data_IF_433925750955
#
_entry.id   IF_433925750955
#
_cell.length_a   1.000
_cell.length_b   1.000
_cell.length_c   1.000
_cell.angle_alpha   90.00
_cell.angle_beta   90.00
_cell.angle_gamma   90.00
#
_symmetry.space_group_name_H-M   'P 1'
#
loop_
_entity.id
_entity.type
_entity.pdbx_description
1 polymer ?
#
# COMPACT_ATOMS: atom_id res chain seq x y z
N UNK A 1 63.11 -68.08 -21.27
CA UNK A 1 63.98 -67.03 -20.93
C UNK A 1 63.03 -65.76 -21.27
N UNK A 2 62.02 -65.56 -20.35
CA UNK A 2 62.67 -64.29 -18.81
C UNK A 2 63.13 -63.28 -19.92
N UNK A 3 62.24 -62.22 -19.63
CA UNK A 3 62.33 -60.99 -19.35
C UNK A 3 61.62 -59.98 -19.92
N UNK A 4 61.23 -59.27 -19.73
CA UNK A 4 60.79 -58.10 -18.58
C UNK A 4 59.61 -57.38 -18.83
N UNK A 5 58.98 -57.49 -17.65
CA UNK A 5 57.87 -56.06 -17.19
C UNK A 5 58.54 -54.50 -17.32
N UNK A 6 57.43 -53.83 -18.26
CA UNK A 6 56.75 -52.84 -17.31
C UNK A 6 55.61 -52.13 -18.02
N UNK A 7 54.43 -51.81 -17.21
CA UNK A 7 53.38 -51.21 -17.43
C UNK A 7 53.61 -49.58 -17.60
N UNK A 8 53.04 -49.01 -18.79
CA UNK A 8 53.16 -47.66 -19.44
C UNK A 8 52.44 -47.00 -17.70
N UNK A 9 53.08 -45.94 -17.59
CA UNK A 9 52.51 -44.90 -16.90
C UNK A 9 50.54 -44.42 -17.29
N UNK A 10 49.91 -44.87 -16.61
CA UNK A 10 48.82 -44.32 -16.85
C UNK A 10 49.05 -42.80 -16.28
N UNK A 11 48.43 -41.82 -17.22
CA UNK A 11 48.36 -40.53 -16.97
C UNK A 11 47.25 -40.76 -16.20
N UNK A 12 47.24 -40.58 -15.19
CA UNK A 12 46.02 -39.84 -14.28
C UNK A 12 45.87 -38.56 -14.76
N UNK A 13 44.48 -38.11 -15.39
CA UNK A 13 44.09 -37.50 -16.05
C UNK A 13 43.72 -36.22 -14.53
N UNK A 14 44.62 -35.25 -14.25
CA UNK A 14 44.51 -34.40 -13.45
C UNK A 14 43.08 -33.52 -14.09
N UNK A 15 42.15 -34.18 -12.85
CA UNK A 15 40.64 -33.06 -13.17
C UNK A 15 40.94 -31.92 -13.19
N UNK A 16 40.79 -31.22 -13.82
CA UNK A 16 40.64 -30.01 -14.18
C UNK A 16 39.95 -29.24 -12.90
N UNK A 17 41.72 -28.35 -12.31
CA UNK A 17 41.56 -27.27 -11.21
C UNK A 17 40.13 -26.66 -11.24
N UNK A 18 38.72 -27.11 -10.47
CA UNK A 18 37.99 -25.61 -10.29
C UNK A 18 38.26 -24.66 -10.23
N UNK A 19 38.22 -23.69 -11.33
CA UNK A 19 38.40 -22.08 -11.17
C UNK A 19 37.40 -21.43 -10.34
N UNK A 20 38.86 -21.01 -9.31
CA UNK A 20 37.64 -20.14 -8.34
C UNK A 20 37.30 -19.30 -9.04
N UNK A 21 35.64 -19.61 -9.09
CA UNK A 21 34.53 -18.50 -9.88
C UNK A 21 34.70 -17.22 -8.60
N UNK A 22 35.69 -16.18 -8.61
CA UNK A 22 35.78 -14.63 -8.46
C UNK A 22 34.56 -14.44 -8.58
N UNK A 23 33.54 -14.57 -7.84
CA UNK A 23 32.40 -13.55 -7.38
C UNK A 23 33.16 -12.28 -6.94
N UNK A 24 33.20 -11.36 -7.77
CA UNK A 24 33.49 -10.27 -8.11
C UNK A 24 32.19 -9.20 -7.79
N UNK A 25 32.17 -9.14 -6.33
CA UNK A 25 31.55 -8.47 -5.64
C UNK A 25 32.24 -6.91 -5.87
N UNK A 26 30.78 -6.43 -7.07
CA UNK A 26 30.32 -5.28 -7.50
C UNK A 26 30.72 -4.28 -6.58
N UNK A 27 32.06 -3.70 -6.18
CA UNK A 27 31.87 -2.59 -5.19
C UNK A 27 31.04 -1.54 -6.25
N UNK A 28 30.03 -1.26 -5.70
CA UNK A 28 29.39 0.19 -6.20
C UNK A 28 30.13 1.26 -5.59
N UNK A 29 31.20 1.51 -6.11
CA UNK A 29 32.19 2.60 -5.93
C UNK A 29 31.32 3.98 -5.88
N UNK A 30 31.00 4.02 -4.78
CA UNK A 30 30.11 5.27 -4.50
C UNK A 30 31.14 6.57 -4.54
N UNK A 31 31.34 6.90 -5.69
CA UNK A 31 32.12 8.40 -6.26
C UNK A 31 30.66 9.06 -5.49
N UNK A 32 31.09 10.13 -4.80
CA UNK A 32 30.49 11.36 -4.17
C UNK A 32 29.30 12.09 -5.58
N UNK A 33 28.35 12.17 -6.02
CA UNK A 33 27.66 12.43 -6.72
C UNK A 33 26.89 13.67 -6.09
N UNK A 34 28.24 15.18 -6.20
CA UNK A 34 27.14 16.34 -5.74
C UNK A 34 26.36 17.10 -6.16
N UNK A 35 26.02 16.66 -7.51
CA UNK A 35 24.87 16.89 -8.64
C UNK A 35 23.42 16.21 -7.97
N UNK A 36 23.40 14.89 -7.81
CA UNK A 36 22.51 14.02 -6.84
C UNK A 36 22.62 14.62 -5.65
N UNK A 37 23.54 14.99 -4.76
CA UNK A 37 22.84 15.40 -3.51
C UNK A 37 22.10 16.59 -3.49
N UNK A 38 22.58 17.68 -4.71
CA UNK A 38 22.27 19.17 -4.42
C UNK A 38 20.45 18.82 -5.22
N UNK A 39 20.09 18.28 -5.99
CA UNK A 39 18.84 17.83 -6.31
C UNK A 39 18.51 17.43 -5.35
N UNK A 40 18.81 16.37 -4.75
CA UNK A 40 17.88 15.65 -3.75
C UNK A 40 17.77 16.53 -2.77
N UNK A 41 18.55 17.55 -2.15
CA UNK A 41 18.55 18.70 -0.95
C UNK A 41 17.27 19.67 -1.48
N UNK A 42 17.61 19.92 -2.64
CA UNK A 42 16.65 20.61 -3.49
C UNK A 42 15.00 20.19 -2.93
N UNK A 43 15.04 18.65 -3.70
CA UNK A 43 13.74 18.17 -3.45
C UNK A 43 13.47 17.81 -1.71
N UNK A 44 14.09 18.05 -0.95
CA UNK A 44 13.75 18.06 0.23
C UNK A 44 13.06 19.12 1.07
N UNK A 45 13.96 20.82 0.16
CA UNK A 45 13.03 21.57 0.91
C UNK A 45 12.10 21.47 0.18
N UNK A 46 11.55 21.48 -1.44
CA UNK A 46 10.19 21.54 -1.74
C UNK A 46 9.12 21.03 -1.11
N UNK A 47 9.46 19.70 -0.30
CA UNK A 47 8.60 18.73 0.81
C UNK A 47 8.44 19.27 2.04
N UNK A 48 9.56 19.57 2.63
CA UNK A 48 9.54 20.82 3.89
C UNK A 48 8.60 21.34 4.15
N UNK A 49 9.00 22.24 3.18
CA UNK A 49 8.24 23.87 3.09
C UNK A 49 6.90 23.74 3.51
N UNK A 50 6.07 23.17 2.50
CA UNK A 50 4.53 23.03 2.68
C UNK A 50 4.10 22.04 4.15
N UNK A 51 4.96 21.15 4.68
CA UNK A 51 4.69 20.57 5.99
C UNK A 51 5.18 21.12 6.99
N UNK A 52 6.24 22.30 7.12
CA UNK A 52 6.20 22.95 7.83
C UNK A 52 5.55 24.23 7.97
N UNK A 53 4.82 24.55 7.27
CA UNK A 53 3.90 25.62 6.82
C UNK A 53 2.50 25.04 7.31
N UNK A 54 2.26 24.15 7.38
CA UNK A 54 0.95 23.54 8.00
C UNK A 54 1.07 23.25 9.30
N UNK A 55 1.93 22.55 10.01
CA UNK A 55 2.37 22.11 11.17
C UNK A 55 2.57 23.68 11.65
N UNK A 56 3.12 24.81 11.58
CA UNK A 56 3.32 26.26 12.00
C UNK A 56 2.25 27.01 12.14
N UNK A 57 1.37 26.94 10.94
CA UNK A 57 -0.30 27.44 10.91
C UNK A 57 -0.99 26.55 12.10
N UNK A 58 -0.55 25.31 12.47
CA UNK A 58 -1.93 24.68 13.69
C UNK A 58 -1.50 24.59 14.60
N UNK A 59 0.03 25.62 14.78
CA UNK A 59 0.40 26.07 16.22
C UNK A 59 -0.06 27.75 16.35
N UNK A 60 -0.64 28.23 15.68
CA UNK A 60 -0.84 29.89 15.42
C UNK A 60 -2.61 30.45 16.15
N UNK A 61 -2.78 30.86 16.62
CA UNK A 61 -3.93 31.14 17.33
C UNK A 61 -5.23 31.60 16.52
N UNK A 62 -6.39 31.45 16.76
CA UNK A 62 -7.23 31.66 14.94
C UNK A 62 -7.21 32.86 14.90
N UNK A 63 -6.99 33.88 15.84
CA UNK A 63 -7.31 35.14 15.43
C UNK A 63 -5.82 36.39 14.80
N UNK A 64 -4.85 35.41 15.01
CA UNK A 64 -3.96 35.52 14.21
C UNK A 64 -3.45 34.95 12.31
N UNK A 65 -4.74 33.61 12.47
CA UNK A 65 -4.74 33.20 11.02
C UNK A 65 -4.78 33.80 10.04
N UNK A 66 -5.62 34.75 9.94
CA UNK A 66 -6.19 35.25 8.72
C UNK A 66 -5.00 35.83 8.29
N UNK A 67 -3.90 36.54 8.75
CA UNK A 67 -3.11 37.72 8.20
C UNK A 67 -1.41 37.37 8.36
N UNK A 68 -1.24 36.08 8.87
CA UNK A 68 -0.15 35.45 9.11
C UNK A 68 0.70 34.90 7.80
N UNK A 69 2.07 35.13 7.88
CA UNK A 69 2.68 34.21 6.71
C UNK A 69 2.78 32.81 7.48
N UNK A 70 2.79 32.05 6.55
CA UNK A 70 2.80 30.56 6.96
C UNK A 70 3.94 30.20 7.06
N UNK A 71 4.76 30.99 6.67
CA UNK A 71 6.56 30.38 6.16
C UNK A 71 7.23 31.12 7.80
N UNK A 72 6.80 32.38 8.53
CA UNK A 72 6.99 32.53 9.24
C UNK A 72 6.44 32.02 10.73
N UNK A 73 7.49 31.89 11.69
CA UNK A 73 6.72 30.98 12.77
C UNK A 73 6.15 31.97 13.68
N UNK A 74 5.05 31.06 14.04
CA UNK A 74 4.06 31.75 14.94
C UNK A 74 4.66 32.30 16.08
N UNK A 75 4.06 34.12 16.57
CA UNK A 75 4.62 34.56 17.67
C UNK A 75 4.38 34.20 18.83
N UNK A 76 3.19 33.36 19.32
CA UNK A 76 2.50 33.05 20.60
C UNK A 76 2.26 31.61 19.72
N UNK A 77 2.99 31.07 19.53
CA UNK A 77 3.05 29.01 19.49
C UNK A 77 1.57 29.06 20.45
N UNK A 78 0.12 27.82 20.04
CA UNK A 78 -0.36 27.25 21.39
C UNK A 78 -0.62 26.03 20.76
N UNK A 79 -1.44 24.98 21.87
CA UNK A 79 -1.57 23.92 21.64
C UNK A 79 -3.00 23.78 21.38
N UNK A 80 -3.81 24.88 22.11
CA UNK A 80 -5.30 24.60 22.11
C UNK A 80 -6.18 24.38 20.90
N UNK A 81 -5.46 24.37 19.63
CA UNK A 81 -5.50 23.78 18.21
C UNK A 81 -5.76 22.12 18.29
N UNK A 82 -4.54 21.67 18.41
CA UNK A 82 -5.03 20.34 19.04
C UNK A 82 -5.68 19.66 20.03
N UNK A 83 -5.91 20.28 21.20
CA UNK A 83 -6.73 20.06 22.39
C UNK A 83 -8.04 20.06 21.54
N UNK A 84 -8.88 21.00 21.05
CA UNK A 84 -9.54 21.44 20.38
C UNK A 84 -10.48 20.04 19.13
N UNK A 85 -9.24 19.72 18.84
CA UNK A 85 -9.44 18.19 17.43
C UNK A 85 -9.25 17.01 18.16
N UNK A 86 -8.77 16.98 19.09
CA UNK A 86 -8.49 15.67 20.48
C UNK A 86 -10.24 15.41 20.97
N UNK A 87 -10.47 16.66 21.30
CA UNK A 87 -11.84 16.29 22.12
C UNK A 87 -13.21 16.63 21.00
N UNK A 88 -12.81 16.74 20.06
CA UNK A 88 -13.97 16.92 18.66
C UNK A 88 -13.76 15.41 18.11
N UNK A 89 -14.70 14.71 18.73
CA UNK A 89 -14.72 13.28 18.61
C UNK A 89 -13.64 12.60 17.84
N UNK A 90 -12.97 13.33 18.01
CA UNK A 90 -11.27 12.92 17.01
C UNK A 90 -10.83 11.28 16.91
N UNK A 91 -10.77 10.43 17.80
CA UNK A 91 -10.82 9.35 18.13
C UNK A 91 -12.31 8.20 17.95
N UNK A 92 -13.31 8.95 17.68
CA UNK A 92 -14.22 8.13 17.36
C UNK A 92 -13.90 7.73 15.60
N UNK A 93 -13.41 9.26 14.86
CA UNK A 93 -13.17 9.15 13.47
C UNK A 93 -12.12 8.33 13.30
N UNK A 94 -11.41 8.41 13.84
CA UNK A 94 -9.92 7.50 13.79
C UNK A 94 -10.12 5.71 13.60
N UNK A 95 -11.28 5.53 14.84
CA UNK A 95 -11.34 4.56 14.77
C UNK A 95 -11.92 3.59 13.92
N UNK A 96 -12.86 4.74 13.35
CA UNK A 96 -14.05 3.96 11.60
C UNK A 96 -13.31 4.32 11.02
N UNK A 97 -12.02 5.26 10.63
CA UNK A 97 -10.90 5.14 9.85
C UNK A 97 -10.16 3.88 9.80
N UNK A 98 -9.59 3.34 10.68
CA UNK A 98 -8.74 2.17 10.90
C UNK A 98 -9.48 0.78 10.33
N UNK A 99 -11.06 0.98 10.89
CA UNK A 99 -12.00 -0.18 11.15
C UNK A 99 -12.41 -0.46 9.73
N UNK A 100 -12.88 0.54 8.85
CA UNK A 100 -13.11 0.75 7.87
C UNK A 100 -11.43 -0.02 6.76
N UNK A 101 -10.73 0.82 7.20
CA UNK A 101 -8.94 0.27 6.36
C UNK A 101 -8.91 -1.41 6.26
N UNK A 102 -8.59 -1.76 7.68
CA UNK A 102 -9.00 -3.10 7.89
C UNK A 102 -10.23 -4.02 6.79
N UNK A 103 -11.14 -3.49 6.75
CA UNK A 103 -12.40 -3.77 6.81
C UNK A 103 -12.37 -4.54 4.87
N UNK A 104 -11.29 -3.18 4.65
CA UNK A 104 -11.29 -3.21 2.90
C UNK A 104 -9.97 -4.21 2.62
N UNK A 105 -9.14 -4.19 3.57
CA UNK A 105 -7.96 -4.99 3.37
C UNK A 105 -8.55 -6.67 2.86
N UNK A 106 -9.01 -7.07 4.17
CA UNK A 106 -9.41 -7.75 4.87
C UNK A 106 -10.33 -8.28 3.27
N UNK A 107 -11.55 -7.72 3.23
CA UNK A 107 -11.95 -7.98 1.86
C UNK A 107 -11.23 -8.31 -0.02
N UNK A 108 -10.41 -7.47 0.21
CA UNK A 108 -9.85 -6.87 -0.94
C UNK A 108 -8.69 -8.17 -1.14
N UNK A 109 -8.42 -8.81 0.34
CA UNK A 109 -7.23 -10.24 0.04
C UNK A 109 -7.52 -11.39 -0.23
N UNK A 110 -9.06 -11.62 0.98
CA UNK A 110 -10.13 -12.41 1.03
C UNK A 110 -10.49 -13.25 -0.71
N UNK A 111 -10.64 -12.00 -1.59
CA UNK A 111 -11.46 -12.18 -3.02
C UNK A 111 -10.50 -11.88 -3.85
N UNK A 112 -9.62 -10.93 -4.01
CA UNK A 112 -8.44 -11.25 -4.83
C UNK A 112 -7.27 -12.37 -4.84
N UNK A 113 -6.92 -12.63 -4.11
CA UNK A 113 -5.70 -13.93 -3.72
C UNK A 113 -6.53 -15.03 -4.22
N UNK A 114 -7.70 -15.80 -4.06
CA UNK A 114 -8.00 -16.78 -4.65
C UNK A 114 -8.42 -16.41 -6.38
N UNK A 115 -8.51 -15.07 -6.64
CA UNK A 115 -9.19 -14.99 -7.79
C UNK A 115 -7.99 -14.87 -8.66
N UNK A 116 -6.91 -14.42 -8.31
CA UNK A 116 -5.93 -13.72 -8.83
C UNK A 116 -5.09 -15.34 -9.26
N UNK A 117 -5.11 -16.25 -8.32
CA UNK A 117 -4.85 -17.23 -8.25
C UNK A 117 -5.47 -18.25 -9.56
N UNK A 118 -6.58 -18.20 -9.31
CA UNK A 118 -7.14 -18.80 -10.51
C UNK A 118 -7.15 -18.13 -12.06
N UNK A 119 -7.05 -17.00 -11.84
CA UNK A 119 -6.54 -16.36 -13.21
C UNK A 119 -5.11 -16.83 -13.92
N UNK A 120 -4.22 -16.73 -12.75
CA UNK A 120 -2.91 -17.31 -13.50
C UNK A 120 -2.82 -18.72 -13.95
N UNK A 121 -3.51 -19.69 -13.27
CA UNK A 121 -3.42 -21.43 -13.18
C UNK A 121 -4.08 -21.74 -14.16
N UNK A 122 -5.41 -21.24 -14.16
CA UNK A 122 -6.60 -21.86 -15.01
C UNK A 122 -6.45 -21.13 -16.78
N UNK A 123 -6.27 -22.03 -17.84
CA UNK A 123 -5.37 -21.26 -18.54
C UNK A 123 -7.59 -21.62 -19.60
N UNK A 124 -8.56 -20.98 -18.82
CA UNK A 124 -9.82 -21.35 -19.51
C UNK A 124 -9.93 -19.99 -19.90
N UNK A 125 -10.73 -20.08 -20.93
CA UNK A 125 -11.40 -18.66 -21.55
C UNK A 125 -12.28 -17.80 -20.24
N UNK A 126 -13.23 -18.41 -19.51
CA UNK A 126 -13.40 -17.58 -18.58
C UNK A 126 -12.87 -17.41 -17.80
N UNK A 127 -11.81 -17.89 -17.22
CA UNK A 127 -10.44 -16.64 -16.71
C UNK A 127 -10.19 -15.48 -17.07
N UNK A 128 -9.74 -16.00 -18.02
CA UNK A 128 -9.65 -14.72 -18.75
C UNK A 128 -10.27 -13.74 -19.20
N UNK A 129 -11.80 -13.93 -18.93
CA UNK A 129 -12.46 -12.91 -19.44
C UNK A 129 -12.86 -12.31 -18.11
N UNK A 130 -13.19 -13.00 -16.94
CA UNK A 130 -13.04 -12.42 -15.80
C UNK A 130 -12.22 -11.36 -15.18
N UNK A 131 -10.26 -11.67 -16.03
CA UNK A 131 -9.09 -10.84 -15.52
C UNK A 131 -9.81 -9.82 -16.03
N UNK A 132 -9.61 -9.86 -17.65
CA UNK A 132 -9.95 -8.73 -18.22
C UNK A 132 -11.53 -7.62 -17.95
N UNK A 133 -12.63 -8.28 -17.49
CA UNK A 133 -13.71 -7.41 -17.13
C UNK A 133 -13.26 -6.39 -15.84
N UNK A 134 -12.33 -7.47 -15.17
CA UNK A 134 -11.63 -6.76 -13.79
C UNK A 134 -10.72 -5.42 -14.09
N UNK A 135 -10.09 -5.92 -15.42
CA UNK A 135 -8.87 -4.87 -15.74
C UNK A 135 -9.90 -3.46 -16.65
N UNK A 136 -11.25 -3.52 -16.88
CA UNK A 136 -12.17 -3.03 -17.30
C UNK A 136 -12.76 -1.69 -16.17
N UNK A 137 -12.48 -2.90 -15.08
CA UNK A 137 -12.97 -2.02 -14.04
C UNK A 137 -12.03 -0.48 -13.38
N UNK A 138 -10.43 -0.30 -14.04
CA UNK A 138 -9.87 0.06 -13.79
C UNK A 138 -10.27 1.53 -14.27
N UNK A 139 -10.61 1.53 -15.50
CA UNK A 139 -11.06 2.97 -16.77
C UNK A 139 -12.57 3.56 -15.63
N UNK A 140 -13.28 3.15 -14.81
CA UNK A 140 -14.10 3.66 -14.83
C UNK A 140 -14.14 4.69 -13.56
N UNK A 141 -14.01 5.62 -13.45
CA UNK A 141 -14.30 6.92 -12.57
C UNK A 141 -15.19 6.66 -11.52
N UNK A 142 -14.78 6.42 -9.95
CA UNK A 142 -16.30 6.15 -9.19
C UNK A 142 -17.15 7.38 -9.24
N UNK A 143 -16.20 8.93 -9.71
CA UNK A 143 -17.12 9.62 -9.87
C UNK A 143 -18.15 9.57 -10.86
N UNK A 144 -18.34 8.64 -11.70
CA UNK A 144 -18.95 8.37 -13.12
C UNK A 144 -20.73 7.51 -12.41
N UNK A 145 -20.17 6.76 -11.70
CA UNK A 145 -21.09 5.88 -10.88
C UNK A 145 -21.93 5.72 -9.77
N UNK A 146 -21.33 7.49 -9.03
CA UNK A 146 -21.67 7.82 -7.71
C UNK A 146 -23.02 8.01 -7.50
N UNK A 147 -23.89 8.29 -8.43
CA UNK A 147 -25.46 8.16 -8.56
C UNK A 147 -26.12 7.07 -8.86
N UNK A 148 -25.82 6.33 -9.39
CA UNK A 148 -26.10 4.55 -9.37
C UNK A 148 -25.99 3.91 -8.20
N UNK A 149 -24.64 4.21 -8.02
CA UNK A 149 -24.21 2.98 -6.63
C UNK A 149 -25.01 3.68 -5.21
N UNK A 150 -25.27 5.30 -5.42
CA UNK A 150 -26.00 6.37 -4.59
C UNK A 150 -27.43 4.97 -3.93
N UNK A 151 -28.20 4.92 -5.33
CA UNK A 151 -29.53 4.23 -5.22
C UNK A 151 -29.28 2.66 -4.84
N UNK A 152 -28.18 2.02 -5.29
CA UNK A 152 -27.79 0.56 -4.70
C UNK A 152 -27.83 0.48 -3.25
N UNK A 153 -26.76 1.13 -2.84
CA UNK A 153 -26.92 1.52 -1.37
C UNK A 153 -28.07 1.77 -0.68
N UNK A 154 -28.96 2.94 -1.09
CA UNK A 154 -29.89 3.49 -0.33
C UNK A 154 -30.72 2.13 -0.38
N UNK A 155 -31.17 1.37 -1.61
CA UNK A 155 -31.98 0.26 -1.79
C UNK A 155 -31.61 -1.18 -0.90
N UNK A 156 -30.44 -1.25 -0.44
CA UNK A 156 -29.45 -2.08 0.22
C UNK A 156 -29.96 -1.68 1.93
N UNK A 157 -30.95 -0.92 2.30
CA UNK A 157 -30.83 -0.09 3.32
C UNK A 157 -29.16 -0.19 3.79
N UNK A 158 -28.36 0.40 3.43
CA UNK A 158 -26.41 0.00 3.53
C UNK A 158 -26.22 1.69 3.97
N UNK A 159 -27.31 2.74 3.49
CA UNK A 159 -26.88 4.20 4.01
C UNK A 159 -26.78 4.50 5.31
N UNK A 160 -25.80 5.44 5.20
CA UNK A 160 -25.47 5.90 6.93
C UNK A 160 -24.76 4.72 7.83
N UNK A 161 -24.15 4.16 7.41
CA UNK A 161 -23.19 3.40 7.83
C UNK A 161 -21.95 2.97 7.50
N UNK A 162 -20.88 2.48 8.38
CA UNK A 162 -19.64 2.04 8.06
C UNK A 162 -19.32 1.41 6.75
N UNK A 163 -20.43 0.14 5.97
CA UNK A 163 -20.51 -0.47 5.31
C UNK A 163 -20.78 0.20 3.83
N UNK A 164 -21.26 0.79 4.23
CA UNK A 164 -21.44 2.05 2.77
C UNK A 164 -20.30 2.49 2.26
N UNK A 165 -19.39 2.60 3.42
CA UNK A 165 -17.98 2.93 2.81
C UNK A 165 -16.79 2.04 2.20
N UNK A 166 -16.83 1.27 3.20
CA UNK A 166 -15.99 -0.24 2.75
C UNK A 166 -16.33 -1.01 1.48
N UNK A 167 -17.77 -1.50 1.46
CA UNK A 167 -17.67 -2.53 0.31
C UNK A 167 -17.97 -1.13 -1.42
N UNK A 168 -18.14 -0.38 -1.48
CA UNK A 168 -17.76 0.32 -2.43
C UNK A 168 -16.04 0.77 -2.49
N UNK A 169 -15.39 1.07 -2.00
CA UNK A 169 -13.75 1.40 -1.68
C UNK A 169 -13.22 -0.04 -1.60
N UNK A 170 -13.58 -1.12 -1.26
CA UNK A 170 -13.42 -2.12 -1.67
C UNK A 170 -13.33 -2.97 -3.26
N UNK A 171 -15.09 -2.80 -3.12
CA UNK A 171 -14.70 -2.95 -5.30
C UNK A 171 -13.88 -2.15 -5.55
N UNK A 172 -13.72 -0.79 -5.92
CA UNK A 172 -12.52 -0.07 -6.73
C UNK A 172 -11.69 -0.36 -6.35
N UNK A 173 -11.39 -0.95 -5.28
CA UNK A 173 -9.47 -1.30 -4.72
C UNK A 173 -9.44 -2.63 -6.01
N UNK A 174 -10.36 -4.24 -5.74
CA UNK A 174 -10.03 -4.94 -6.97
C UNK A 174 -8.96 -4.97 -7.40
N UNK A 175 -9.82 -4.04 -8.76
CA UNK A 175 -9.06 -4.16 -10.15
C UNK A 175 -7.77 -4.02 -10.20
N UNK A 176 -6.90 -3.16 -8.94
CA UNK A 176 -5.63 -2.72 -8.82
C UNK A 176 -4.97 -3.83 -8.52
N UNK A 177 -5.33 -4.16 -7.27
CA UNK A 177 -5.54 -5.91 -6.66
C UNK A 177 -4.98 -6.68 -7.64
N UNK A 178 -6.07 -7.12 -7.90
CA UNK A 178 -6.33 -8.37 -9.12
C UNK A 178 -5.00 -7.77 -9.99
N UNK A 179 -4.79 -6.93 -10.51
CA UNK A 179 -3.63 -6.66 -11.73
C UNK A 179 -2.40 -6.78 -10.84
N UNK A 180 -2.35 -6.33 -9.49
CA UNK A 180 -0.61 -6.88 -8.61
C UNK A 180 -0.70 -7.81 -8.31
N UNK A 181 -1.48 -8.31 -8.08
CA UNK A 181 -1.18 -10.28 -7.19
C UNK A 181 -1.07 -11.08 -8.54
N UNK A 182 -1.86 -11.11 -9.66
CA UNK A 182 -1.67 -11.40 -10.65
C UNK A 182 -0.62 -11.74 -11.66
N UNK A 183 0.02 -10.38 -11.81
CA UNK A 183 1.73 -10.21 -11.95
C UNK A 183 2.58 -10.74 -10.98
N UNK A 184 2.57 -10.87 -9.74
CA UNK A 184 3.47 -11.15 -8.53
C UNK A 184 3.24 -13.11 -8.72
N UNK A 185 1.75 -13.59 -9.01
CA UNK A 185 1.74 -15.25 -8.99
C UNK A 185 2.43 -15.55 -10.22
N UNK A 186 2.51 -14.77 -11.08
CA UNK A 186 3.06 -15.79 -12.86
C UNK A 186 4.69 -15.51 -12.37
N UNK A 187 4.86 -14.98 -11.63
CA UNK A 187 6.91 -15.19 -11.18
C UNK A 187 7.13 -16.63 -10.74
N UNK A 188 5.80 -17.16 -10.28
CA UNK A 188 5.86 -18.69 -9.49
C UNK A 188 6.48 -19.76 -10.84
N UNK A 189 7.44 -20.23 -10.79
CA UNK A 189 7.36 -21.10 -11.60
C UNK A 189 6.88 -22.46 -12.05
N UNK A 190 6.45 -22.89 -13.11
CA UNK A 190 5.40 -24.18 -13.84
C UNK A 190 6.06 -25.12 -13.09
N UNK A 191 7.17 -25.40 -13.20
CA UNK A 191 8.19 -27.09 -12.12
C UNK A 191 7.70 -26.89 -10.58
N UNK A 192 7.42 -25.51 -10.09
CA UNK A 192 6.87 -26.03 -8.13
C UNK A 192 5.58 -26.12 -7.87
N UNK A 193 4.92 -25.80 -8.82
CA UNK A 193 3.56 -26.24 -9.31
C UNK A 193 3.33 -28.28 -9.53
N UNK A 194 4.16 -28.23 -10.76
CA UNK A 194 4.38 -29.94 -11.02
C UNK A 194 5.17 -30.71 -9.55
N UNK A 195 5.95 -30.25 -9.14
CA UNK A 195 6.29 -30.86 -8.07
C UNK A 195 5.64 -31.17 -6.92
N UNK A 196 4.60 -30.18 -6.55
CA UNK A 196 3.53 -30.62 -5.69
C UNK A 196 2.49 -30.97 -6.10
N UNK A 197 2.30 -31.14 -7.37
CA UNK A 197 0.85 -31.90 -8.43
C UNK A 197 1.56 -32.93 -8.02
N UNK A 198 2.42 -33.76 -8.16
CA UNK A 198 3.24 -34.91 -8.06
C UNK A 198 3.08 -35.45 -6.57
N UNK A 199 3.24 -34.65 -5.78
CA UNK A 199 3.36 -35.14 -3.99
C UNK A 199 1.85 -34.74 -3.68
N UNK A 200 0.80 -35.22 -4.58
CA UNK A 200 -0.52 -35.15 -4.50
C UNK A 200 -1.13 -34.06 -3.55
N UNK A 201 -0.47 -32.79 -3.91
CA UNK A 201 -1.35 -31.48 -3.32
C UNK A 201 -2.54 -30.82 -3.91
N UNK A 202 -3.66 -30.75 -3.54
CA UNK A 202 -4.76 -30.04 -3.71
C UNK A 202 -4.73 -28.48 -4.12
N UNK A 203 -5.25 -27.96 -5.18
CA UNK A 203 -5.54 -26.90 -5.51
C UNK A 203 -5.16 -25.89 -4.35
N UNK A 204 -6.10 -26.11 -3.06
CA UNK A 204 -6.08 -25.36 -2.24
C UNK A 204 -4.64 -24.91 -1.22
N UNK A 205 -4.35 -26.62 -1.25
CA UNK A 205 -2.86 -26.95 -0.35
C UNK A 205 -1.85 -26.11 -1.40
N UNK A 206 -1.29 -25.71 -2.42
CA UNK A 206 -1.03 -25.15 -3.70
C UNK A 206 -1.26 -23.59 -2.95
N UNK A 207 -2.30 -23.18 -2.78
CA UNK A 207 -2.19 -21.52 -2.55
C UNK A 207 -1.98 -20.96 -1.02
N UNK A 208 -2.14 -22.00 -0.55
CA UNK A 208 -1.70 -21.42 0.72
C UNK A 208 -0.38 -22.12 1.53
N UNK A 209 0.57 -23.07 0.71
CA UNK A 209 1.56 -23.57 1.01
C UNK A 209 2.45 -22.90 -0.06
N UNK A 210 2.08 -22.35 -1.08
CA UNK A 210 3.08 -21.87 -2.16
C UNK A 210 2.94 -20.95 -2.15
N UNK A 211 1.76 -20.60 -3.23
CA UNK A 211 1.44 -19.25 -3.74
C UNK A 211 0.92 -17.70 -2.68
N UNK A 212 0.69 -18.24 -1.30
CA UNK A 212 0.52 -16.81 -0.37
C UNK A 212 1.63 -16.59 -0.09
N UNK A 213 3.12 -17.68 0.42
CA UNK A 213 4.25 -17.31 0.90
C UNK A 213 5.22 -16.51 -0.21
N UNK A 214 4.97 -17.21 -1.36
CA UNK A 214 6.08 -16.65 -2.52
C UNK A 214 5.58 -15.36 -2.77
N UNK A 215 4.03 -15.31 -2.40
CA UNK A 215 3.40 -13.39 -3.06
C UNK A 215 3.30 -12.69 -2.28
N UNK A 216 4.27 -12.77 -0.97
CA UNK A 216 4.32 -11.66 0.26
C UNK A 216 4.57 -10.46 -0.26
N UNK A 217 5.35 -10.57 -1.24
CA UNK A 217 5.72 -8.77 -1.75
C UNK A 217 4.32 -8.10 -2.18
N UNK A 218 3.85 -8.89 -3.69
CA UNK A 218 2.41 -8.70 -3.86
C UNK A 218 1.12 -8.13 -3.22
N UNK A 219 1.52 -9.45 -2.04
CA UNK A 219 0.15 -9.04 -1.14
C UNK A 219 0.84 -7.95 0.15
N UNK A 220 1.62 -7.50 0.14
CA UNK A 220 2.20 -6.38 1.10
C UNK A 220 1.58 -5.32 -0.03
N UNK A 221 2.13 -4.99 -1.21
CA UNK A 221 1.48 -4.24 -2.00
C UNK A 221 0.13 -3.80 -2.14
N UNK A 222 -0.62 -4.75 -1.95
CA UNK A 222 -2.25 -4.81 -2.01
C UNK A 222 -2.54 -4.08 -0.74
N UNK A 223 -1.81 -4.87 0.32
CA UNK A 223 -2.45 -4.24 1.61
C UNK A 223 -2.54 -2.81 1.81
N UNK A 224 -0.76 -2.13 1.38
CA UNK A 224 -0.80 -0.82 1.62
C UNK A 224 -1.29 0.02 0.35
N UNK A 225 -2.06 -0.92 -0.26
CA UNK A 225 -2.99 -0.07 -1.75
C UNK A 225 -4.23 -0.16 -1.12
N UNK A 226 -4.86 -0.94 -0.89
CA UNK A 226 -5.87 -1.27 -0.07
C UNK A 226 -6.55 -0.29 0.64
N UNK A 227 -5.44 0.05 2.19
CA UNK A 227 -5.42 0.42 3.33
C UNK A 227 -5.44 2.21 2.91
N UNK A 228 -4.51 2.60 1.78
CA UNK A 228 -4.78 4.02 1.17
C UNK A 228 -5.55 4.79 1.09
N UNK A 229 -5.98 3.40 0.25
CA UNK A 229 -7.45 4.12 -0.63
C UNK A 229 -8.32 4.12 0.39
N UNK A 230 -8.69 3.28 1.46
CA UNK A 230 -9.98 3.35 2.29
C UNK A 230 -9.32 4.52 3.31
N UNK A 231 -8.58 4.82 3.84
CA UNK A 231 -7.79 6.17 4.70
C UNK A 231 -7.81 7.50 3.82
N UNK A 232 -7.76 7.33 2.76
CA UNK A 232 -7.85 8.62 1.57
C UNK A 232 -9.26 8.87 2.06
N UNK A 233 -9.95 8.37 1.82
CA UNK A 233 -11.18 7.86 0.79
C UNK A 233 -12.45 8.86 1.51
N UNK A 234 -12.78 9.74 0.69
CA UNK A 234 -13.44 11.16 0.92
C UNK A 234 -14.99 11.26 0.07
N UNK A 235 -15.13 10.46 -1.04
CA UNK A 235 -16.09 10.58 -1.90
C UNK A 235 -17.01 9.76 -1.92
N UNK A 236 -17.06 8.66 -0.93
CA UNK A 236 -18.12 7.82 -0.38
C UNK A 236 -18.58 8.21 0.74
N UNK A 237 -17.47 8.36 1.88
CA UNK A 237 -18.09 8.92 3.02
C UNK A 237 -18.90 9.61 2.76
N UNK A 238 -18.24 10.86 1.72
CA UNK A 238 -19.58 11.71 1.92
C UNK A 238 -20.38 11.99 1.29
N UNK A 239 -20.94 10.98 0.36
CA UNK A 239 -21.95 10.92 -0.28
C UNK A 239 -22.90 9.66 0.42
N UNK A 240 -22.35 8.76 0.72
CA UNK A 240 -23.41 7.67 1.75
C UNK A 240 -23.24 7.79 3.27
N UNK A 241 -23.04 8.74 3.86
CA UNK A 241 -23.01 8.88 5.30
C UNK A 241 -23.62 10.46 5.77
N UNK A 242 -24.15 10.56 6.99
CA UNK A 242 -24.94 11.40 7.30
C UNK A 242 -24.84 12.14 8.83
N UNK A 243 -24.64 11.32 9.38
CA UNK A 243 -24.85 11.05 10.40
C UNK A 243 -23.65 10.70 11.06
N UNK A 244 -23.29 11.82 12.86
CA UNK A 244 -22.02 11.40 13.63
C UNK A 244 -21.16 10.05 13.33
N UNK A 245 -22.28 9.03 13.60
CA UNK A 245 -21.63 7.54 13.60
C UNK A 245 -21.07 6.94 12.80
N UNK A 246 -21.12 6.51 11.68
CA UNK A 246 -20.15 6.34 10.51
C UNK A 246 -18.61 7.44 9.97
N UNK A 247 -19.25 8.42 10.19
CA UNK A 247 -18.01 9.61 9.84
C UNK A 247 -16.84 8.85 10.14
N UNK A 248 -15.62 9.05 8.94
CA UNK A 248 -14.18 8.91 9.33
C UNK A 248 -13.30 10.06 9.00
N UNK A 249 -12.09 10.26 9.12
CA UNK A 249 -11.31 11.31 9.24
C UNK A 249 -11.45 12.25 8.60
N UNK A 250 -11.50 12.22 7.30
CA UNK A 250 -11.66 12.79 6.08
C UNK A 250 -12.43 13.72 6.24
N UNK A 251 -13.60 13.26 6.71
CA UNK A 251 -14.92 14.30 7.11
C UNK A 251 -14.71 15.23 8.59
N UNK A 252 -13.62 14.28 9.36
CA UNK A 252 -13.64 15.19 10.45
C UNK A 252 -13.24 16.62 10.08
N UNK A 253 -12.54 16.82 9.15
CA UNK A 253 -12.08 17.78 8.36
C UNK A 253 -12.85 19.23 8.54
N UNK A 254 -13.93 18.48 7.85
CA UNK A 254 -15.36 19.65 8.20
C UNK A 254 -15.72 20.22 9.57
N UNK A 255 -15.41 19.90 10.84
CA UNK A 255 -16.27 20.18 11.78
C UNK A 255 -15.48 21.20 12.20
N UNK A 256 -14.44 21.96 11.33
CA UNK A 256 -13.96 23.15 11.41
C UNK A 256 -14.00 24.56 10.20
N UNK A 257 -15.01 23.97 9.18
CA UNK A 257 -15.56 24.67 8.86
C UNK A 257 -17.42 24.69 8.99
N UNK A 258 -17.67 26.12 8.97
CA UNK A 258 -19.20 26.99 9.34
C UNK A 258 -19.76 27.72 8.31
N UNK A 259 -20.53 28.28 8.46
CA UNK A 259 -21.62 29.22 7.94
C UNK A 259 -20.74 30.73 7.74
N UNK A 260 -19.85 30.87 9.14
CA UNK A 260 -19.69 32.13 9.47
C UNK A 260 -18.14 32.28 9.68
N UNK A 261 -17.60 31.08 9.23
CA UNK A 261 -15.84 31.01 8.85
C UNK A 261 -15.40 29.63 8.99
N UNK A 262 -14.13 29.70 9.08
CA UNK A 262 -13.56 28.23 8.72
C UNK A 262 -12.21 28.50 10.44
N UNK A 263 -12.27 27.65 11.21
CA UNK A 263 -11.29 27.37 12.45
C UNK A 263 -9.79 26.88 11.39
N UNK A 264 -9.00 27.70 10.30
CA UNK A 264 -8.05 27.01 9.84
C UNK A 264 -6.98 26.63 10.57
N UNK A 265 -6.10 27.64 11.79
CA UNK A 265 -5.80 26.01 12.73
C UNK A 265 -6.25 24.88 12.95
N UNK A 266 -6.98 24.71 13.50
CA UNK A 266 -7.65 23.31 14.14
C UNK A 266 -8.01 22.58 12.76
N UNK A 267 -8.43 23.20 11.59
CA UNK A 267 -8.11 22.19 10.78
C UNK A 267 -6.86 21.72 10.68
N UNK A 268 -6.05 22.60 10.20
CA UNK A 268 -4.56 22.22 9.80
C UNK A 268 -4.12 21.15 10.86
N UNK A 269 -4.82 21.21 12.20
CA UNK A 269 -4.03 20.37 13.65
C UNK A 269 -5.12 18.77 13.01
N UNK A 270 -6.06 18.61 12.77
CA UNK A 270 -6.91 17.54 12.32
C UNK A 270 -6.13 16.98 11.26
N UNK A 271 -5.38 17.68 10.12
CA UNK A 271 -4.54 17.28 9.25
C UNK A 271 -3.50 16.63 9.76
N UNK A 272 -2.57 17.58 10.31
CA UNK A 272 -1.78 16.78 11.01
C UNK A 272 -1.57 15.41 11.55
N UNK A 273 -2.52 15.55 13.01
CA UNK A 273 -3.36 14.24 13.66
C UNK A 273 -3.78 12.92 13.37
N UNK A 274 -4.15 13.38 11.89
CA UNK A 274 -4.79 12.63 10.51
C UNK A 274 -3.31 11.41 10.11
N UNK A 275 -2.31 12.66 9.68
CA UNK A 275 -1.05 11.82 9.25
C UNK A 275 0.08 11.26 10.40
N UNK A 276 -0.47 11.49 11.59
CA UNK A 276 0.50 10.50 12.70
C UNK A 276 0.21 8.88 12.57
N UNK A 277 -0.82 8.44 12.55
CA UNK A 277 -1.19 6.51 12.59
C UNK A 277 -0.12 6.23 11.41
N UNK A 278 -0.62 7.06 9.82
CA UNK A 278 0.00 6.37 8.72
C UNK A 278 1.64 6.41 8.71
N UNK A 279 2.06 7.59 9.59
CA UNK A 279 3.56 7.66 9.61
C UNK A 279 4.01 6.57 10.46
N UNK A 280 3.50 6.27 11.48
CA UNK A 280 3.54 5.22 12.46
C UNK A 280 4.19 4.09 11.83
N UNK A 281 2.45 3.59 10.99
CA UNK A 281 2.47 2.18 10.59
C UNK A 281 3.68 2.53 9.34
N UNK A 282 3.81 3.06 9.25
CA UNK A 282 5.14 3.28 7.57
C UNK A 282 6.85 3.59 8.35
N UNK A 283 6.91 3.77 9.78
CA UNK A 283 7.92 3.60 10.72
C UNK A 283 8.42 1.85 10.58
N UNK A 284 7.23 1.26 11.45
CA UNK A 284 7.39 -0.17 11.13
C UNK A 284 7.38 -0.76 10.31
N UNK A 285 6.87 -0.67 9.18
CA UNK A 285 6.57 -1.25 7.76
C UNK A 285 7.64 -1.44 6.56
N UNK A 286 8.50 -0.14 7.35
CA UNK A 286 9.71 0.20 6.03
C UNK A 286 10.84 -0.75 6.41
N UNK A 287 11.05 -1.50 7.75
CA UNK A 287 11.56 -2.79 7.66
C UNK A 287 11.46 -3.59 6.89
N UNK A 288 10.07 -4.50 6.79
CA UNK A 288 9.45 -5.33 5.90
C UNK A 288 9.75 -5.14 4.49
N UNK A 289 9.31 -3.67 4.17
CA UNK A 289 9.29 -3.27 2.69
C UNK A 289 10.47 -3.61 2.32
N UNK A 290 11.65 -2.99 3.05
CA UNK A 290 13.29 -3.03 2.17
C UNK A 290 13.42 -4.44 2.15
N UNK A 291 12.97 -5.72 3.24
CA UNK A 291 13.36 -6.83 3.20
C UNK A 291 12.93 -7.46 1.93
N UNK A 292 11.30 -7.08 1.59
CA UNK A 292 10.65 -7.85 0.20
C UNK A 292 11.73 -7.22 -0.63
N UNK A 293 12.14 -6.39 -1.03
CA UNK A 293 12.57 -5.86 -2.28
C UNK A 293 13.61 -6.54 -2.53
N UNK A 294 15.04 -6.95 -1.26
CA UNK A 294 16.19 -7.31 -1.28
C UNK A 294 15.56 -9.24 -2.21
N UNK A 295 14.44 -9.51 -2.04
CA UNK A 295 14.46 -11.22 -2.54
C UNK A 295 13.75 -10.83 -4.03
N UNK A 296 13.46 -9.78 -4.60
CA UNK A 296 13.32 -9.44 -6.15
C UNK A 296 14.47 -8.91 -6.77
N UNK A 297 15.00 -8.34 -6.24
CA UNK A 297 16.55 -8.19 -6.94
C UNK A 297 17.99 -8.97 -6.90
N UNK A 298 17.66 -10.07 -6.60
CA UNK A 298 18.87 -11.08 -6.61
C UNK A 298 18.79 -12.08 -7.21
N UNK A 299 19.05 -11.38 -8.60
CA UNK A 299 19.24 -12.08 -9.74
C UNK A 299 20.78 -11.86 -10.18
#
# INVERSE_FOLDING_TARGET
>A
MSHDTLPHPVKTGAAPAARPDGRRRRHWTQRPNPLAGLGSFVWLVVVIVPIYAMISASLTPQDQALGHNALKPPSSPTWSNYDTVLHNSFFHLLWNTVLAAAAVVVIVLVLCVPLSYVAVRTRGFWSGAAFRLFLLGVAIPAQAVVVPLYLMITKLNLYDSLLAIILPTAAFAMPVAILVLTGTMRDISEEVYEAMALDGASPTRMLFQLVIPMSKGGISTVVIYAALQAWNGFLFPLIFTQSEGPRVLTLGLFNYMSQFGVNIPALLASVVLSGIPIFAVYLVARRALVGGLMGVGGK
#
